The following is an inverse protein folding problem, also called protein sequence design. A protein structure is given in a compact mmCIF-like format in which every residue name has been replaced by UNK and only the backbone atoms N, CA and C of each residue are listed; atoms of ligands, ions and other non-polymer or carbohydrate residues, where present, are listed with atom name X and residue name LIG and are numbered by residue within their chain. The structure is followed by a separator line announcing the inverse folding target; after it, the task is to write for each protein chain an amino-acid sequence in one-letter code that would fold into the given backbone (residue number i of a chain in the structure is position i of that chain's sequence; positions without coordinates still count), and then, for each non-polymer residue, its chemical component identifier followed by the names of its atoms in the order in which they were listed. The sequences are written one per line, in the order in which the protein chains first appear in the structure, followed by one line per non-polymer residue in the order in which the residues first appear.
data_IF_669532024869
#
_entry.id   IF_669532024869
#
_cell.length_a   1.000
_cell.length_b   1.000
_cell.length_c   1.000
_cell.angle_alpha   90.00
_cell.angle_beta   90.00
_cell.angle_gamma   90.00
#
_symmetry.space_group_name_H-M   'P 1'
#
loop_
_entity.id
_entity.type
_entity.pdbx_description
1 polymer ?
#
# COMPACT_ATOMS: atom_id res chain seq x y z
N UNK A 1 -8.15 0.93 -17.99
CA UNK A 1 -8.82 1.83 -16.80
C UNK A 1 -10.20 1.75 -17.06
N UNK A 2 -11.31 2.13 -18.15
CA UNK A 2 -12.75 2.17 -18.43
C UNK A 2 -13.24 1.01 -17.48
N UNK A 3 -12.74 -0.09 -17.54
CA UNK A 3 -13.77 -1.51 -16.89
C UNK A 3 -13.85 -1.48 -15.01
N UNK A 4 -12.78 -0.63 -14.61
CA UNK A 4 -12.89 -0.30 -13.05
C UNK A 4 -13.63 0.82 -12.85
N UNK A 5 -14.00 2.01 -13.94
CA UNK A 5 -14.83 2.67 -13.86
C UNK A 5 -16.23 2.32 -13.99
N UNK A 6 -16.22 1.43 -14.95
CA UNK A 6 -17.71 0.86 -14.93
C UNK A 6 -18.22 0.11 -13.86
N UNK A 7 -17.13 -0.86 -13.20
CA UNK A 7 -17.12 -1.86 -11.55
C UNK A 7 -17.98 -0.16 -11.06
N UNK A 8 -16.97 0.74 -10.97
CA UNK A 8 -17.46 1.73 -9.82
C UNK A 8 -18.68 2.63 -9.97
N UNK A 9 -18.57 2.72 -11.60
CA UNK A 9 -20.44 2.91 -11.92
C UNK A 9 -21.46 2.31 -11.26
N UNK A 10 -21.61 0.76 -11.23
CA UNK A 10 -22.38 0.04 -10.74
C UNK A 10 -23.18 0.02 -9.35
N UNK A 11 -22.29 0.55 -8.61
CA UNK A 11 -22.42 0.86 -7.05
C UNK A 11 -23.74 1.46 -7.35
N UNK A 12 -24.36 2.34 -8.16
CA UNK A 12 -25.56 3.09 -7.63
C UNK A 12 -26.51 2.18 -8.28
N UNK A 13 -26.19 0.63 -8.68
CA UNK A 13 -27.61 -0.45 -9.14
C UNK A 13 -27.87 -0.87 -7.84
N UNK A 14 -29.03 -1.13 -7.52
CA UNK A 14 -29.72 -1.76 -6.56
C UNK A 14 -29.63 -3.10 -6.24
N UNK A 15 -29.59 -3.68 -7.27
CA UNK A 15 -28.88 -4.69 -6.98
C UNK A 15 -27.43 -5.19 -6.73
N UNK A 16 -26.31 -4.28 -7.26
CA UNK A 16 -24.95 -4.35 -6.58
C UNK A 16 -24.43 -3.94 -5.66
N UNK A 17 -24.89 -2.87 -5.36
CA UNK A 17 -24.09 -1.45 -4.91
C UNK A 17 -24.30 -1.90 -3.45
N UNK A 18 -25.08 -2.43 -2.89
CA UNK A 18 -25.16 -2.68 -1.35
C UNK A 18 -24.10 -4.05 -1.14
N UNK A 19 -23.58 -4.38 -1.94
CA UNK A 19 -22.54 -5.91 -2.09
C UNK A 19 -21.44 -5.47 -2.35
N UNK A 20 -21.05 -4.27 -3.13
CA UNK A 20 -19.89 -3.69 -4.26
C UNK A 20 -18.73 -2.60 -3.44
N UNK A 21 -19.85 -1.97 -2.57
CA UNK A 21 -19.69 -0.89 -1.39
C UNK A 21 -18.54 -1.52 -0.43
N UNK A 22 -19.01 -2.45 0.52
CA UNK A 22 -18.20 -3.35 1.40
C UNK A 22 -17.05 -4.04 0.63
N UNK A 23 -17.19 -4.78 -0.31
CA UNK A 23 -15.69 -5.07 -0.70
C UNK A 23 -14.57 -3.97 -0.81
N UNK A 24 -15.36 -2.88 -1.80
CA UNK A 24 -14.22 -1.53 -1.88
C UNK A 24 -13.40 -1.22 -0.98
N UNK A 25 -14.70 -0.89 0.47
CA UNK A 25 -14.23 -0.35 1.35
C UNK A 25 -13.10 -1.56 2.38
N UNK A 26 -13.18 -2.85 2.38
CA UNK A 26 -12.74 -3.83 3.04
C UNK A 26 -11.17 -3.59 2.03
N UNK A 27 -11.22 -4.22 1.48
CA UNK A 27 -9.54 -3.77 0.40
C UNK A 27 -8.77 -2.82 0.84
N UNK A 28 -9.62 -1.81 0.53
CA UNK A 28 -9.03 -0.34 0.73
C UNK A 28 -8.08 -0.20 2.33
N UNK A 29 -9.52 -1.14 3.46
CA UNK A 29 -8.43 -0.82 4.82
C UNK A 29 -7.82 -2.29 4.86
N UNK A 30 -7.49 -2.76 4.02
CA UNK A 30 -6.50 -3.99 4.17
C UNK A 30 -5.01 -3.71 3.12
N UNK A 31 -4.86 -2.02 3.15
CA UNK A 31 -3.63 -1.35 2.97
C UNK A 31 -2.62 -2.05 3.68
N UNK A 32 -2.62 -2.15 5.21
CA UNK A 32 -1.40 -2.56 6.33
C UNK A 32 -0.80 -3.36 6.31
N UNK A 33 -1.84 -4.69 5.61
CA UNK A 33 -1.64 -6.02 5.09
C UNK A 33 -0.71 -5.75 3.60
N UNK A 34 -1.39 -5.42 3.21
CA UNK A 34 -0.42 -5.77 1.81
C UNK A 34 0.99 -4.93 2.08
N UNK A 35 1.37 -4.04 3.02
CA UNK A 35 2.57 -3.34 3.01
C UNK A 35 2.93 -4.21 3.79
N UNK A 36 3.01 -5.25 4.96
CA UNK A 36 3.64 -6.14 5.33
C UNK A 36 3.94 -7.35 4.34
N UNK A 37 3.04 -7.69 4.06
CA UNK A 37 2.94 -9.16 2.96
C UNK A 37 4.33 -8.62 1.81
N UNK A 38 4.60 -7.56 1.28
CA UNK A 38 5.23 -6.88 0.48
C UNK A 38 6.08 -6.51 1.07
N UNK A 39 6.87 -6.45 2.40
CA UNK A 39 8.26 -6.37 2.98
C UNK A 39 8.61 -7.86 2.90
N UNK A 40 7.59 -9.35 3.68
CA UNK A 40 7.56 -10.12 4.00
C UNK A 40 8.28 -10.73 2.43
N UNK A 41 7.41 -10.55 1.25
CA UNK A 41 8.53 -10.81 -0.20
C UNK A 41 9.14 -10.21 -0.59
N UNK A 42 9.94 -9.36 -0.16
CA UNK A 42 10.86 -8.48 -0.42
C UNK A 42 12.01 -9.15 0.13
N UNK A 43 11.65 -9.70 1.58
CA UNK A 43 13.30 -10.49 2.23
C UNK A 43 13.20 -11.71 1.77
N UNK A 44 12.08 -12.52 1.41
CA UNK A 44 12.56 -13.30 0.52
C UNK A 44 13.21 -13.41 -0.86
N UNK A 45 12.76 -12.64 -1.34
CA UNK A 45 13.41 -12.40 -2.59
C UNK A 45 14.70 -11.59 -2.45
N UNK A 46 15.57 -11.48 -1.46
CA UNK A 46 17.07 -11.22 -1.13
C UNK A 46 17.43 -11.67 -0.41
N UNK A 47 16.66 -13.34 -0.04
CA UNK A 47 17.43 -14.27 0.37
C UNK A 47 17.65 -15.30 -0.90
N UNK A 48 16.66 -15.45 -1.56
CA UNK A 48 17.00 -15.45 -2.97
C UNK A 48 18.00 -15.28 -4.13
N UNK A 49 18.46 -14.40 -3.93
CA UNK A 49 19.15 -13.42 -5.07
C UNK A 49 20.64 -13.68 -4.12
N UNK A 50 20.71 -13.41 -2.65
CA UNK A 50 21.87 -14.12 -2.06
C UNK A 50 22.38 -15.60 -2.07
N UNK A 51 21.17 -16.42 -2.45
CA UNK A 51 21.42 -17.74 -2.35
C UNK A 51 22.13 -18.14 -4.01
N UNK A 52 21.37 -17.23 -5.05
CA UNK A 52 21.42 -17.21 -6.63
C UNK A 52 21.74 -18.79 -6.82
N UNK A 53 20.82 -19.54 -7.12
CA UNK A 53 20.24 -20.91 -7.63
C UNK A 53 20.73 -20.86 -8.98
N UNK A 54 20.61 -19.92 -9.84
CA UNK A 54 20.39 -19.91 -11.64
C UNK A 54 22.24 -19.59 -11.84
N UNK A 55 23.09 -19.06 -11.03
CA UNK A 55 23.79 -18.72 -11.54
C UNK A 55 24.31 -17.27 -12.10
N UNK A 56 24.52 -17.22 -13.49
CA UNK A 56 25.03 -16.12 -14.58
C UNK A 56 23.35 -15.65 -14.84
N UNK A 57 22.40 -14.95 -14.07
CA UNK A 57 21.06 -14.64 -14.89
C UNK A 57 21.27 -13.10 -15.20
N UNK A 58 20.55 -12.77 -16.81
CA UNK A 58 20.99 -11.64 -17.13
C UNK A 58 20.38 -10.38 -16.12
N UNK A 59 19.53 -10.92 -15.71
CA UNK A 59 18.65 -10.26 -14.35
C UNK A 59 18.23 -10.84 -13.38
N UNK A 60 18.87 -10.70 -12.33
CA UNK A 60 19.14 -11.99 -11.22
C UNK A 60 17.88 -11.57 -9.88
N UNK A 61 17.77 -10.15 -9.91
CA UNK A 61 16.92 -9.48 -9.28
C UNK A 61 15.54 -9.91 -9.23
N UNK A 62 15.25 -9.35 -10.79
CA UNK A 62 14.13 -9.95 -12.00
C UNK A 62 13.46 -11.18 -11.15
N UNK A 63 14.41 -12.46 -11.74
CA UNK A 63 13.90 -13.42 -12.30
C UNK A 63 14.11 -13.55 -10.72
N UNK A 64 14.43 -13.46 -9.56
CA UNK A 64 14.26 -13.73 -8.27
C UNK A 64 12.87 -13.46 -7.54
N UNK A 65 12.70 -12.14 -7.74
CA UNK A 65 11.64 -11.68 -7.72
C UNK A 65 9.84 -12.32 -7.68
N UNK A 66 10.03 -12.67 -9.36
CA UNK A 66 8.82 -13.21 -9.84
C UNK A 66 8.58 -14.91 -9.82
N UNK A 67 9.74 -15.29 -9.17
CA UNK A 67 9.59 -16.67 -8.11
C UNK A 67 9.17 -16.56 -7.27
N UNK A 68 9.70 -15.37 -6.61
CA UNK A 68 9.39 -15.51 -4.82
C UNK A 68 8.10 -15.12 -4.77
N UNK A 69 7.12 -14.33 -5.57
CA UNK A 69 6.06 -13.74 -6.13
C UNK A 69 5.53 -14.72 -6.17
N UNK A 70 5.21 -15.91 -7.55
CA UNK A 70 4.80 -17.18 -8.11
C UNK A 70 4.59 -17.79 -6.50
N UNK A 71 5.72 -17.99 -5.86
CA UNK A 71 5.68 -18.84 -4.74
C UNK A 71 4.74 -18.31 -3.36
N UNK A 72 4.86 -17.46 -2.91
CA UNK A 72 4.54 -16.25 -1.66
C UNK A 72 2.82 -15.94 -2.18
N UNK A 73 2.63 -15.38 -3.02
CA UNK A 73 1.34 -14.92 -3.56
C UNK A 73 0.59 -16.19 -3.95
N UNK A 74 0.91 -16.16 -4.98
CA UNK A 74 0.14 -17.59 -6.28
C UNK A 74 0.04 -18.78 -5.63
N UNK A 75 1.00 -18.96 -4.71
CA UNK A 75 1.38 -20.45 -3.73
C UNK A 75 1.47 -21.78 -5.31
N UNK A 76 1.73 -21.27 -6.46
CA UNK A 76 2.41 -22.00 -7.66
C UNK A 76 3.60 -22.03 -7.97
N UNK A 77 4.30 -23.00 -8.02
CA UNK A 77 5.68 -23.19 -7.56
C UNK A 77 6.23 -24.69 -8.09
N UNK A 78 7.08 -24.60 -9.10
CA UNK A 78 7.47 -25.81 -9.51
C UNK A 78 9.29 -26.13 -8.19
N UNK A 79 9.19 -27.28 -7.67
CA UNK A 79 10.47 -27.27 -7.28
C UNK A 79 11.82 -27.04 -7.67
N UNK A 80 12.00 -27.18 -8.70
CA UNK A 80 12.74 -27.53 -9.75
C UNK A 80 13.19 -26.07 -10.41
N UNK A 81 12.39 -25.77 -10.25
CA UNK A 81 12.05 -24.39 -10.82
C UNK A 81 12.81 -23.32 -10.09
N UNK A 82 12.57 -23.31 -8.62
CA UNK A 82 13.23 -22.47 -7.55
C UNK A 82 15.23 -23.05 -7.61
N UNK A 83 15.25 -23.94 -7.77
CA UNK A 83 16.64 -24.80 -7.84
C UNK A 83 17.55 -24.19 -8.63
N UNK A 84 17.00 -23.87 -9.71
CA UNK A 84 17.27 -23.21 -10.73
C UNK A 84 17.96 -24.28 -12.21
N UNK A 85 17.06 -25.36 -11.95
CA UNK A 85 17.24 -26.63 -12.54
C UNK A 85 16.03 -26.35 -13.99
N UNK A 86 16.54 -26.10 -15.25
CA UNK A 86 15.53 -26.50 -15.89
C UNK A 86 15.29 -28.40 -16.84
N UNK A 87 14.29 -28.42 -16.87
CA UNK A 87 13.82 -29.62 -17.76
C UNK A 87 14.47 -30.11 -18.75
N UNK A 88 15.20 -31.28 -18.71
CA UNK A 88 16.19 -31.59 -20.09
C UNK A 88 15.56 -32.58 -21.06
N UNK A 89 15.15 -32.49 -22.00
CA UNK A 89 14.72 -33.62 -22.73
C UNK A 89 15.56 -34.14 -23.53
N UNK A 90 15.75 -35.68 -22.97
CA UNK A 90 16.17 -36.44 -23.79
C UNK A 90 15.17 -37.38 -24.49
N UNK A 91 15.95 -37.97 -25.70
CA UNK A 91 15.81 -38.85 -26.69
C UNK A 91 15.04 -40.25 -26.73
N UNK A 92 14.26 -40.98 -26.48
CA UNK A 92 14.02 -42.12 -25.69
C UNK A 92 14.79 -43.32 -26.80
N UNK A 93 15.46 -44.18 -26.29
CA UNK A 93 16.00 -45.06 -26.97
C UNK A 93 15.19 -46.03 -27.31
N UNK A 94 14.92 -45.83 -28.85
CA UNK A 94 14.84 -46.79 -29.83
C UNK A 94 13.45 -46.03 -30.41
N UNK A 95 12.91 -45.36 -30.58
CA UNK A 95 11.92 -44.68 -30.56
C UNK A 95 12.31 -43.26 -31.59
N UNK A 96 12.75 -42.75 -32.62
CA UNK A 96 12.97 -41.89 -33.23
C UNK A 96 11.79 -40.29 -33.00
N UNK A 97 12.09 -39.37 -33.12
CA UNK A 97 11.28 -38.51 -32.56
C UNK A 97 10.18 -38.14 -31.38
N UNK A 98 10.70 -39.37 -30.65
CA UNK A 98 9.99 -38.74 -29.31
C UNK A 98 10.72 -38.78 -28.27
N UNK A 99 10.53 -37.34 -27.65
CA UNK A 99 11.53 -36.74 -26.08
C UNK A 99 10.36 -36.68 -25.40
N UNK A 100 11.21 -37.14 -24.13
CA UNK A 100 10.49 -37.46 -22.98
C UNK A 100 11.36 -36.40 -21.80
N UNK A 101 10.48 -35.56 -21.34
CA UNK A 101 11.08 -34.50 -20.21
C UNK A 101 11.77 -35.33 -19.34
N UNK A 102 12.96 -35.26 -18.97
CA UNK A 102 13.96 -35.81 -17.41
C UNK A 102 13.63 -34.66 -16.83
N UNK A 103 13.31 -34.85 -15.29
CA UNK A 103 13.52 -34.23 -14.43
C UNK A 103 14.64 -34.24 -13.76
N UNK A 104 15.75 -33.32 -13.28
CA UNK A 104 16.91 -33.13 -12.85
C UNK A 104 16.93 -34.36 -12.04
N UNK A 105 18.07 -34.51 -11.71
CA UNK A 105 18.37 -35.12 -10.60
C UNK A 105 19.20 -34.57 -9.22
N UNK A 106 18.59 -34.37 -7.54
CA UNK A 106 18.71 -33.84 -6.55
C UNK A 106 20.08 -33.80 -6.51
N UNK A 107 21.02 -34.83 -6.99
CA UNK A 107 22.64 -35.63 -6.79
C UNK A 107 23.71 -34.33 -7.45
N UNK A 108 22.84 -33.45 -8.56
CA UNK A 108 23.71 -32.84 -9.18
C UNK A 108 24.43 -31.20 -8.33
N UNK A 109 23.68 -31.03 -7.25
CA UNK A 109 23.75 -29.89 -6.41
C UNK A 109 25.05 -30.65 -5.06
N UNK A 110 25.39 -29.47 -4.67
CA UNK A 110 26.26 -29.45 -3.84
C UNK A 110 25.40 -29.22 -2.25
N UNK A 111 25.46 -30.23 -1.30
CA UNK A 111 24.23 -31.21 -0.72
C UNK A 111 24.11 -29.79 0.37
N UNK A 112 25.07 -28.81 0.53
CA UNK A 112 24.94 -27.79 1.82
C UNK A 112 23.94 -26.75 0.95
N UNK A 113 24.45 -26.04 0.09
CA UNK A 113 23.36 -24.42 -0.63
C UNK A 113 21.41 -25.43 -1.07
N UNK A 114 21.56 -26.88 -1.41
CA UNK A 114 20.15 -27.33 -1.65
C UNK A 114 19.24 -27.45 -0.43
N UNK A 115 20.12 -27.70 0.70
CA UNK A 115 19.37 -27.95 1.68
C UNK A 115 18.86 -26.29 2.65
N UNK A 116 19.46 -25.39 2.50
CA UNK A 116 19.31 -23.92 2.66
C UNK A 116 17.97 -23.61 2.00
N UNK A 117 18.16 -23.86 0.88
CA UNK A 117 17.22 -23.69 -0.72
C UNK A 117 15.59 -24.37 -0.11
N UNK A 118 15.64 -25.37 0.43
CA UNK A 118 14.72 -26.09 0.53
C UNK A 118 14.12 -25.42 1.65
N UNK A 119 14.62 -24.92 2.98
CA UNK A 119 14.09 -24.92 4.13
C UNK A 119 13.73 -23.12 4.00
N UNK A 120 14.40 -22.45 3.00
CA UNK A 120 14.04 -21.30 2.57
C UNK A 120 12.44 -21.06 1.99
N UNK A 121 12.31 -22.13 1.33
CA UNK A 121 10.70 -22.92 0.40
C UNK A 121 9.95 -23.09 1.11
N UNK A 122 10.05 -24.06 1.95
CA UNK A 122 9.33 -24.21 3.09
C UNK A 122 9.07 -23.05 4.17
N UNK A 123 9.65 -22.08 4.60
CA UNK A 123 9.41 -21.28 5.62
C UNK A 123 8.86 -20.30 4.79
N UNK A 124 8.62 -20.45 3.33
CA UNK A 124 8.23 -18.99 3.05
C UNK A 124 7.09 -19.16 2.09
N UNK A 125 6.44 -20.84 1.98
CA UNK A 125 5.36 -21.34 1.68
C UNK A 125 4.63 -21.41 3.06
N UNK A 126 5.05 -21.93 3.58
CA UNK A 126 4.03 -21.88 5.34
C UNK A 126 3.79 -20.56 5.65
N UNK A 127 4.93 -19.41 5.88
CA UNK A 127 5.09 -18.20 6.44
C UNK A 127 3.87 -17.34 5.77
N UNK A 128 4.70 -17.59 4.28
CA UNK A 128 3.76 -16.10 3.37
C UNK A 128 2.50 -17.26 2.93
N UNK A 129 2.49 -18.47 2.16
CA UNK A 129 1.24 -18.85 1.35
C UNK A 129 0.22 -19.09 2.83
N UNK A 130 0.29 -19.97 3.64
CA UNK A 130 -0.38 -20.26 4.42
C UNK A 130 -0.62 -19.63 5.22
N UNK A 131 0.07 -18.76 6.76
CA UNK A 131 -0.15 -17.87 7.26
C UNK A 131 -0.78 -16.76 6.76
N UNK A 132 -0.19 -15.98 6.09
CA UNK A 132 -0.39 -14.79 5.00
C UNK A 132 -1.91 -14.48 4.76
N UNK A 133 -2.38 -15.47 3.51
CA UNK A 133 -3.47 -15.94 2.76
C UNK A 133 -4.48 -16.40 3.81
N UNK A 134 -4.77 -16.91 4.85
CA UNK A 134 -5.67 -17.05 5.78
C UNK A 134 -5.74 -16.10 6.83
N UNK A 135 -4.72 -15.12 7.12
CA UNK A 135 -4.64 -13.94 8.21
C UNK A 135 -5.52 -13.04 7.00
N UNK A 136 -5.44 -12.80 5.77
CA UNK A 136 -5.76 -12.03 4.54
C UNK A 136 -7.39 -12.57 4.74
N UNK A 137 -7.89 -13.81 4.27
CA UNK A 137 -9.25 -13.87 4.56
C UNK A 137 -9.65 -13.62 5.78
N UNK A 138 -9.79 -13.87 7.11
CA UNK A 138 -10.07 -13.48 8.18
C UNK A 138 -9.86 -12.05 8.16
N UNK A 139 -9.34 -10.76 8.03
CA UNK A 139 -8.77 -9.45 7.98
C UNK A 139 -10.19 -9.19 7.14
N UNK A 140 -10.16 -9.67 6.16
CA UNK A 140 -11.03 -9.72 4.87
C UNK A 140 -12.55 -9.50 5.23
N UNK A 141 -12.77 -10.95 5.91
CA UNK A 141 -13.85 -10.92 6.49
C UNK A 141 -14.56 -10.50 7.37
N UNK A 142 -14.11 -10.07 8.49
CA UNK A 142 -13.51 -9.00 9.47
C UNK A 142 -14.27 -8.12 8.91
N UNK A 143 -13.32 -7.32 8.17
CA UNK A 143 -13.93 -5.85 7.39
C UNK A 143 -14.83 -5.54 6.28
N UNK A 144 -15.19 -7.21 5.81
CA UNK A 144 -16.20 -7.07 5.00
C UNK A 144 -17.35 -7.01 6.07
N UNK A 145 -17.75 -7.92 7.02
CA UNK A 145 -19.30 -7.35 8.25
C UNK A 145 -18.98 -6.02 8.60
N UNK A 146 -18.31 -5.36 9.19
CA UNK A 146 -18.08 -4.39 9.41
C UNK A 146 -18.67 -3.31 8.63
N UNK A 147 -18.29 -3.18 7.37
CA UNK A 147 -19.27 -1.94 6.25
C UNK A 147 -19.91 -2.70 5.92
N UNK A 148 -20.34 -3.71 5.83
CA UNK A 148 -21.78 -4.23 5.51
C UNK A 148 -23.35 -4.19 6.24
N UNK A 149 -22.62 -3.96 7.25
CA UNK A 149 -23.66 -3.05 8.77
C UNK A 149 -23.75 -2.03 8.08
N UNK A 150 -22.94 -0.93 7.67
CA UNK A 150 -23.26 0.35 7.20
C UNK A 150 -22.90 0.68 6.33
N UNK A 151 -22.98 -0.21 5.27
CA UNK A 151 -23.16 -0.15 3.85
C UNK A 151 -25.06 0.09 3.75
N UNK A 152 -25.37 -0.56 4.16
CA UNK A 152 -27.61 -0.30 4.21
C UNK A 152 -27.45 1.22 4.14
N UNK A 153 -26.93 1.82 5.42
CA UNK A 153 -27.24 3.54 5.93
C UNK A 153 -26.41 4.10 4.83
N UNK A 154 -25.59 3.96 4.12
CA UNK A 154 -24.63 4.40 2.99
C UNK A 154 -25.19 4.69 1.99
N UNK A 155 -25.98 3.62 1.48
CA UNK A 155 -26.81 3.48 0.04
C UNK A 155 -27.67 4.04 -0.12
N UNK A 156 -28.66 4.10 1.42
CA UNK A 156 -29.66 5.11 1.20
C UNK A 156 -29.37 6.35 0.89
N UNK A 157 -28.41 6.91 1.59
CA UNK A 157 -27.85 8.38 1.65
C UNK A 157 -27.47 8.63 0.26
N UNK A 158 -26.75 7.84 -0.51
CA UNK A 158 -25.93 7.39 -1.93
C UNK A 158 -27.28 7.79 -2.60
N UNK A 159 -28.39 7.03 -2.75
CA UNK A 159 -29.29 7.18 -3.68
C UNK A 159 -30.06 8.32 -3.48
N UNK A 160 -30.12 8.50 -1.95
CA UNK A 160 -30.89 10.17 -1.99
C UNK A 160 -30.06 11.22 -2.47
N UNK A 161 -29.15 11.19 -3.03
CA UNK A 161 -28.31 12.58 -3.08
C UNK A 161 -29.02 12.92 -4.40
N UNK A 162 -28.66 12.08 -5.65
CA UNK A 162 -29.14 12.12 -7.10
C UNK A 162 -30.66 13.21 -7.04
N UNK A 163 -31.28 12.19 -6.38
CA UNK A 163 -32.82 12.79 -6.18
C UNK A 163 -33.19 14.32 -5.39
N UNK A 164 -32.60 14.43 -4.51
CA UNK A 164 -32.35 15.37 -4.02
C UNK A 164 -31.99 16.95 -4.81
N UNK A 165 -30.61 16.55 -5.16
CA UNK A 165 -30.24 17.64 -6.17
C UNK A 165 -31.48 17.55 -7.52
N UNK A 166 -31.78 16.86 -7.75
CA UNK A 166 -32.82 17.26 -9.44
C UNK A 166 -34.27 17.62 -8.81
N UNK A 167 -34.17 17.52 -7.96
CA UNK A 167 -35.62 18.18 -6.89
C UNK A 167 -35.57 19.43 -6.51
N UNK A 168 -34.21 19.80 -5.74
CA UNK A 168 -34.22 21.50 -5.62
C UNK A 168 -33.62 21.78 -7.17
N UNK A 169 -33.41 21.32 -8.25
CA UNK A 169 -33.04 21.87 -9.49
C UNK A 169 -34.29 22.54 -10.10
N UNK A 170 -35.28 21.18 -9.74
CA UNK A 170 -36.61 21.45 -10.07
C UNK A 170 -37.28 22.05 -9.54
N UNK A 171 -37.32 22.34 -8.51
CA UNK A 171 -38.05 22.89 -7.33
C UNK A 171 -37.21 24.30 -7.50
N UNK A 172 -36.45 24.88 -7.86
CA UNK A 172 -36.01 26.23 -8.14
C UNK A 172 -36.22 26.47 -9.89
N UNK A 173 -36.43 25.64 -10.60
CA UNK A 173 -36.99 26.18 -12.01
C UNK A 173 -38.74 26.22 -11.80
N UNK A 174 -39.18 25.40 -10.71
CA UNK A 174 -40.67 26.16 -11.00
C UNK A 174 -41.03 27.11 -10.55
N UNK A 175 -40.36 26.58 -8.82
CA UNK A 175 -41.10 27.76 -7.75
C UNK A 175 -40.59 29.25 -7.74
N UNK A 176 -39.60 29.10 -8.51
CA UNK A 176 -38.57 30.73 -8.80
C UNK A 176 -38.46 31.21 -10.26
N UNK A 177 -39.34 31.25 -11.20
CA UNK A 177 -38.84 31.67 -12.82
C UNK A 177 -37.90 32.89 -13.09
N UNK A 178 -38.66 33.81 -11.70
CA UNK A 178 -37.91 35.36 -11.68
C UNK A 178 -36.53 35.42 -11.34
N UNK A 179 -35.64 34.57 -10.45
CA UNK A 179 -34.88 34.28 -9.58
C UNK A 179 -33.10 34.32 -10.62
N UNK A 180 -33.73 34.00 -12.01
CA UNK A 180 -32.41 33.72 -12.70
C UNK A 180 -31.77 35.11 -13.19
N UNK A 181 -31.52 36.04 -12.31
CA UNK A 181 -30.59 36.94 -12.08
C UNK A 181 -29.67 37.20 -11.15
N UNK A 182 -28.13 36.51 -11.31
CA UNK A 182 -27.52 36.66 -10.56
C UNK A 182 -27.11 37.68 -9.92
N UNK A 183 -27.42 37.83 -8.38
CA UNK A 183 -27.35 38.84 -7.40
C UNK A 183 -26.03 38.08 -6.67
N UNK A 184 -24.82 38.64 -7.12
CA UNK A 184 -23.65 38.72 -6.18
C UNK A 184 -23.79 39.24 -4.64
N UNK A 185 -24.25 39.02 -3.30
CA UNK A 185 -24.12 39.53 -2.57
C UNK A 185 -24.20 37.95 -1.45
N UNK A 186 -22.51 37.85 -1.12
CA UNK A 186 -22.28 36.71 -0.28
C UNK A 186 -22.73 37.60 1.39
N UNK A 187 -22.83 36.15 1.77
CA UNK A 187 -23.71 36.65 3.19
C UNK A 187 -22.45 36.42 4.03
N UNK A 188 -22.55 37.18 5.02
CA UNK A 188 -21.46 37.59 5.59
C UNK A 188 -21.05 36.69 7.06
N UNK A 189 -21.58 35.42 6.95
CA UNK A 189 -21.77 34.68 8.23
C UNK A 189 -20.97 33.89 8.34
N UNK A 190 -20.14 33.47 7.24
CA UNK A 190 -19.29 32.29 6.99
C UNK A 190 -17.77 32.78 7.46
N UNK A 191 -17.51 34.19 7.49
CA UNK A 191 -16.28 34.83 7.27
C UNK A 191 -15.56 34.56 9.29
N UNK A 192 -17.17 34.39 10.17
CA UNK A 192 -16.22 34.40 11.26
C UNK A 192 -15.90 32.92 11.92
N UNK A 193 -16.03 31.75 11.41
CA UNK A 193 -15.74 30.11 11.83
C UNK A 193 -14.71 30.04 10.72
N UNK A 194 -14.16 30.71 9.57
CA UNK A 194 -12.75 30.31 9.28
C UNK A 194 -11.50 31.00 10.09
N UNK A 195 -12.04 32.44 10.44
CA UNK A 195 -11.27 33.10 11.43
C UNK A 195 -10.62 32.18 12.57
N UNK A 196 -11.48 31.48 13.61
CA UNK A 196 -11.65 30.56 14.37
C UNK A 196 -10.73 29.17 14.41
N UNK A 197 -10.74 28.90 13.19
CA UNK A 197 -9.84 27.41 12.49
C UNK A 197 -8.36 28.02 12.36
N UNK A 198 -8.56 29.02 11.29
CA UNK A 198 -6.89 29.65 11.35
C UNK A 198 -6.05 30.27 12.78
N UNK A 199 -6.69 30.47 13.72
CA UNK A 199 -6.42 30.81 14.79
C UNK A 199 -5.74 29.43 15.52
N UNK A 200 -6.36 28.87 15.64
CA UNK A 200 -6.26 27.59 16.49
C UNK A 200 -5.14 26.69 15.67
N UNK A 201 -4.96 26.85 14.29
CA UNK A 201 -4.05 25.60 13.77
C UNK A 201 -2.28 26.20 13.48
N UNK A 202 -2.64 28.04 13.78
CA UNK A 202 -1.04 29.06 13.67
C UNK A 202 0.16 28.21 14.72
N UNK A 203 0.35 27.46 15.20
CA UNK A 203 1.06 26.69 16.54
C UNK A 203 1.81 25.93 16.10
N UNK A 204 0.36 24.91 15.25
CA UNK A 204 0.90 23.43 14.84
C UNK A 204 1.38 23.88 13.05
N UNK A 205 1.09 24.68 12.72
CA UNK A 205 1.81 24.81 11.36
C UNK A 205 3.63 25.71 11.51
N UNK A 206 3.44 26.51 12.84
CA UNK A 206 4.72 27.06 12.80
C UNK A 206 6.11 25.80 13.24
N UNK A 207 5.57 24.55 13.92
CA UNK A 207 6.48 23.89 14.80
C UNK A 207 6.78 22.60 13.17
N UNK A 208 5.91 22.95 12.19
CA UNK A 208 6.05 21.71 11.29
C UNK A 208 6.60 22.35 10.05
N UNK A 209 7.10 23.88 10.07
CA UNK A 209 7.55 24.46 8.93
C UNK A 209 8.99 23.89 8.29
N UNK A 210 9.64 23.45 9.91
CA UNK A 210 11.12 23.45 9.78
C UNK A 210 11.36 21.70 9.10
N UNK A 211 10.43 20.94 9.46
CA UNK A 211 10.30 19.38 9.32
C UNK A 211 10.25 19.34 7.55
N UNK A 212 9.24 20.48 7.22
CA UNK A 212 8.94 19.94 6.20
C UNK A 212 9.89 20.82 4.73
N UNK A 213 11.17 20.64 4.37
CA UNK A 213 11.70 21.05 3.71
C UNK A 213 11.46 20.71 2.53
N UNK A 214 11.31 21.91 1.05
CA UNK A 214 11.15 21.41 -0.63
C UNK A 214 10.85 20.08 -1.06
N UNK A 215 9.04 19.76 -1.41
CA UNK A 215 9.08 18.89 -1.31
C UNK A 215 7.68 18.27 -1.51
N UNK A 216 7.21 18.89 -0.34
CA UNK A 216 5.80 18.09 1.07
C UNK A 216 4.29 19.56 0.50
N UNK A 217 4.43 20.38 -0.70
CA UNK A 217 2.50 21.12 -0.95
C UNK A 217 1.79 19.94 -1.14
N UNK A 218 2.30 18.77 -1.37
CA UNK A 218 1.12 17.87 -1.26
C UNK A 218 0.59 16.87 -0.09
N UNK A 219 1.96 16.92 0.66
CA UNK A 219 1.43 16.17 2.38
C UNK A 219 0.86 17.35 2.88
N UNK A 220 1.21 18.52 3.19
CA UNK A 220 0.68 19.22 3.84
C UNK A 220 -0.83 19.36 3.99
N UNK A 221 -1.76 19.02 2.61
CA UNK A 221 -2.46 19.25 2.18
C UNK A 221 -3.51 17.69 2.67
N UNK A 222 -2.44 17.24 2.56
CA UNK A 222 -3.71 15.54 3.12
C UNK A 222 -3.42 15.71 4.72
N UNK A 223 -2.42 16.31 4.54
CA UNK A 223 -2.27 16.24 6.89
C UNK A 223 -3.99 17.00 7.21
N UNK A 224 -3.53 18.37 6.75
CA UNK A 224 -4.14 19.27 7.33
C UNK A 224 -6.18 18.67 6.57
N UNK A 225 -6.43 17.81 6.25
CA UNK A 225 -7.47 17.34 5.64
C UNK A 225 -8.12 15.90 6.37
N UNK A 226 -7.06 15.52 6.60
CA UNK A 226 -7.25 14.62 8.20
C UNK A 226 -7.43 15.16 9.46
N UNK A 227 -6.66 15.89 9.73
CA UNK A 227 -6.64 16.72 10.69
C UNK A 227 -8.24 17.53 10.75
N UNK A 228 -8.42 17.96 9.82
CA UNK A 228 -9.87 18.68 9.71
C UNK A 228 -10.98 17.47 9.77
N UNK A 229 -10.63 16.09 9.42
CA UNK A 229 -11.75 14.69 9.14
C UNK A 229 -11.83 14.61 10.51
N UNK A 230 -10.61 14.20 11.64
CA UNK A 230 -10.26 13.75 12.74
C UNK A 230 -10.96 14.78 13.46
N UNK A 231 -10.75 16.19 13.50
CA UNK A 231 -11.37 17.01 14.39
C UNK A 231 -12.64 17.51 14.68
N UNK A 232 -13.08 17.42 13.56
CA UNK A 232 -14.90 17.99 12.80
C UNK A 232 -15.63 16.45 13.06
N UNK A 233 -15.08 15.31 12.81
CA UNK A 233 -15.80 14.01 13.12
C UNK A 233 -16.91 14.06 14.11
N UNK A 234 -17.92 13.27 13.82
CA UNK A 234 -18.92 13.32 15.38
C UNK A 234 -18.42 12.54 16.22
N UNK A 235 -17.23 12.05 16.28
CA UNK A 235 -16.32 11.63 17.73
C UNK A 235 -16.03 12.80 18.69
N UNK A 236 -16.19 14.00 18.21
CA UNK A 236 -16.24 14.91 19.46
C UNK A 236 -17.09 15.63 20.07
N UNK A 237 -18.03 14.84 19.84
CA UNK A 237 -19.45 14.63 20.67
C UNK A 237 -18.77 14.02 22.42
N UNK A 238 -18.37 13.18 22.43
CA UNK A 238 -17.49 12.83 23.37
C UNK A 238 -16.32 13.34 23.83
N UNK A 239 -16.11 14.60 24.85
CA UNK A 239 -15.40 15.50 25.33
C UNK A 239 -13.78 14.04 26.08
N UNK A 240 -14.32 13.01 26.85
CA UNK A 240 -13.29 12.22 26.57
C UNK A 240 -12.64 11.84 25.71
N UNK A 241 -13.40 11.32 24.54
CA UNK A 241 -12.10 10.87 23.67
C UNK A 241 -11.54 11.95 22.76
N UNK A 242 -12.53 13.32 22.51
CA UNK A 242 -11.80 14.53 22.17
C UNK A 242 -10.39 15.12 22.74
N UNK A 243 -10.22 14.43 23.95
CA UNK A 243 -9.08 14.77 24.45
C UNK A 243 -8.07 13.24 24.92
N UNK A 244 -8.52 12.55 24.77
CA UNK A 244 -7.50 11.06 24.51
C UNK A 244 -6.70 10.85 23.01
N UNK A 245 -7.57 11.45 21.84
CA UNK A 245 -6.80 10.83 21.11
C UNK A 245 -5.89 11.69 20.68
N UNK A 246 -5.78 13.27 20.78
CA UNK A 246 -4.44 14.06 20.53
C UNK A 246 -3.30 13.26 22.07
N UNK A 247 -3.77 12.88 22.92
CA UNK A 247 -2.53 12.51 24.28
C UNK A 247 -1.81 11.12 23.46
N UNK A 248 -2.74 10.28 22.91
CA UNK A 248 -2.25 8.98 22.33
C UNK A 248 -1.50 9.49 21.26
N UNK A 249 -1.73 10.55 20.36
CA UNK A 249 -1.06 10.46 19.49
C UNK A 249 0.34 11.10 19.66
N UNK A 250 0.24 11.77 20.46
CA UNK A 250 1.60 12.66 21.11
C UNK A 250 2.32 11.33 21.51
N UNK A 251 1.41 10.72 22.41
CA UNK A 251 2.36 9.18 22.93
C UNK A 251 2.91 8.02 21.79
N UNK A 252 2.42 8.11 21.00
CA UNK A 252 2.78 7.09 19.74
C UNK A 252 3.81 7.90 18.72
N UNK A 253 3.62 9.17 18.74
CA UNK A 253 4.70 9.69 18.10
C UNK A 253 5.82 10.07 18.79
N UNK A 254 5.92 10.44 19.89
CA UNK A 254 7.21 10.09 20.83
C UNK A 254 8.00 8.82 21.10
N UNK A 255 7.21 7.27 21.06
CA UNK A 255 7.73 6.37 20.99
C UNK A 255 8.41 5.68 19.34
N UNK A 256 7.25 6.52 18.39
CA UNK A 256 8.36 6.43 17.25
C UNK A 256 9.52 7.25 17.25
N UNK A 257 9.43 8.46 17.50
CA UNK A 257 10.99 9.33 17.47
C UNK A 257 12.06 8.50 18.74
N UNK A 258 11.93 7.96 19.91
CA UNK A 258 12.59 7.16 20.68
C UNK A 258 13.30 5.85 20.02
N UNK A 259 12.28 5.09 19.17
CA UNK A 259 12.57 4.44 18.35
C UNK A 259 14.13 4.63 17.13
N UNK A 260 13.15 5.71 16.80
CA UNK A 260 14.07 5.78 15.72
C UNK A 260 15.36 6.74 16.42
N UNK A 261 15.45 6.99 16.91
CA UNK A 261 16.63 7.67 17.92
C UNK A 261 17.76 6.62 18.40
N UNK A 262 17.07 5.45 18.93
CA UNK A 262 18.08 3.99 19.20
C UNK A 262 18.14 3.48 17.66
N UNK A 263 17.41 3.23 16.83
CA UNK A 263 17.56 2.74 15.57
C UNK A 263 19.19 3.10 15.27
N UNK A 264 19.15 5.07 15.42
CA UNK A 264 20.40 6.05 14.82
C UNK A 264 21.94 5.85 15.63
N UNK A 265 21.48 5.55 17.02
CA UNK A 265 22.48 5.44 17.80
C UNK A 265 23.12 3.77 17.79
N UNK A 266 22.45 2.89 17.37
CA UNK A 266 23.26 1.70 17.08
C UNK A 266 23.50 1.58 15.47
N UNK A 267 23.53 2.46 14.65
CA UNK A 267 23.80 2.73 13.40
C UNK A 267 25.24 3.21 13.79
N UNK A 268 25.15 4.09 13.99
CA UNK A 268 25.85 4.75 14.35
C UNK A 268 27.44 4.10 15.20
N UNK A 269 27.35 3.74 16.53
CA UNK A 269 27.89 2.47 16.90
C UNK A 269 28.38 1.29 16.03
N UNK A 270 27.37 0.91 15.53
CA UNK A 270 28.20 -0.15 14.54
C UNK A 270 29.17 0.49 13.27
N UNK A 271 29.23 1.70 12.79
CA UNK A 271 29.88 2.57 12.09
C UNK A 271 31.25 2.69 13.03
N UNK A 272 31.11 2.57 14.25
CA UNK A 272 32.08 3.16 15.19
C UNK A 272 32.89 1.46 15.37
N UNK A 273 32.29 0.38 14.83
CA UNK A 273 33.07 -0.87 15.45
C UNK A 273 33.69 -1.15 13.97
N UNK A 274 33.46 -0.23 13.01
CA UNK A 274 34.50 -0.33 11.80
C UNK A 274 33.38 -1.03 10.96
N UNK A 275 32.26 -1.28 11.26
CA UNK A 275 31.51 -2.15 10.25
C UNK A 275 30.59 -1.39 8.81
N UNK A 276 31.47 -1.49 7.79
CA UNK A 276 30.99 -0.56 6.97
C UNK A 276 29.75 -0.83 6.20
N UNK A 277 29.02 -0.27 6.48
CA UNK A 277 27.42 -0.52 5.85
C UNK A 277 27.17 0.18 4.51
N UNK A 278 28.23 -0.36 3.64
CA UNK A 278 28.12 0.09 2.35
C UNK A 278 27.37 -0.23 1.37
N UNK A 279 26.46 -1.78 1.88
CA UNK A 279 25.21 -2.28 1.40
C UNK A 279 23.87 -1.84 1.76
N UNK A 280 23.49 -0.85 2.94
CA UNK A 280 22.56 -0.14 3.19
C UNK A 280 22.13 1.27 2.63
N UNK A 281 23.36 1.58 2.48
CA UNK A 281 23.16 3.10 1.68
C UNK A 281 22.70 3.12 -0.08
N UNK A 282 22.74 1.98 -0.65
CA UNK A 282 22.04 1.86 -1.53
C UNK A 282 20.80 1.21 -1.66
N UNK A 283 20.24 0.56 -0.40
CA UNK A 283 18.78 0.11 -0.02
C UNK A 283 18.12 1.54 -0.18
N UNK A 284 18.55 2.15 1.24
CA UNK A 284 18.14 3.53 1.81
C UNK A 284 17.85 4.47 -0.17
N UNK A 285 18.75 4.79 -0.37
CA UNK A 285 18.81 5.50 -1.53
C UNK A 285 17.42 5.27 -2.74
N UNK A 286 17.33 3.68 -2.83
CA UNK A 286 16.12 3.51 -4.20
C UNK A 286 15.04 3.02 -3.38
N UNK A 287 15.06 3.02 -1.67
CA UNK A 287 13.44 3.60 -1.29
C UNK A 287 13.31 4.82 -0.72
N UNK A 288 13.80 5.54 -0.92
CA UNK A 288 13.65 7.09 -0.39
C UNK A 288 13.30 8.15 -1.55
N UNK A 289 14.26 7.48 -2.78
CA UNK A 289 14.12 8.02 -4.16
C UNK A 289 12.88 7.67 -4.94
N UNK A 290 12.41 6.60 -4.66
CA UNK A 290 11.39 5.71 -5.63
C UNK A 290 9.93 6.58 -4.71
N UNK A 291 9.87 7.03 -3.98
CA UNK A 291 8.72 7.12 -3.20
C UNK A 291 8.23 8.89 -3.59
N UNK A 292 9.31 9.86 -4.40
CA UNK A 292 9.02 10.98 -4.69
C UNK A 292 8.89 11.35 -6.49
N UNK A 293 8.14 10.28 -7.13
CA UNK A 293 7.40 11.12 -8.69
C UNK A 293 8.34 10.88 -9.69
N UNK A 294 7.87 10.42 -10.22
CA UNK A 294 8.99 10.55 -12.05
C UNK A 294 9.20 11.32 -12.49
N UNK A 295 8.93 12.76 -11.78
CA UNK A 295 9.59 14.74 -12.60
C UNK A 295 10.81 14.88 -12.45
N UNK A 296 11.63 14.29 -11.86
CA UNK A 296 13.44 14.45 -12.14
C UNK A 296 13.71 13.53 -12.76
N UNK A 297 13.23 13.05 -13.99
CA UNK A 297 14.18 12.13 -14.76
C UNK A 297 14.04 12.75 -15.90
N UNK A 298 13.73 13.68 -16.71
CA UNK A 298 13.57 14.49 -17.44
C UNK A 298 14.54 15.14 -18.14
N UNK A 299 15.66 15.79 -16.99
CA UNK A 299 16.72 16.36 -17.08
C UNK A 299 17.99 15.68 -16.63
N UNK A 300 18.19 14.37 -17.00
CA UNK A 300 19.86 13.98 -16.58
C UNK A 300 19.88 13.35 -18.33
N UNK A 301 20.23 14.46 -19.08
CA UNK A 301 21.31 14.29 -19.87
C UNK A 301 22.99 13.66 -19.74
N UNK A 302 22.66 12.71 -19.24
CA UNK A 302 24.21 11.66 -19.15
C UNK A 302 24.91 11.81 -20.19
N UNK A 303 26.05 12.89 -20.17
CA UNK A 303 27.25 12.53 -21.07
C UNK A 303 28.05 11.38 -20.83
N UNK A 304 27.94 10.47 -22.16
CA UNK A 304 28.75 9.15 -22.05
C UNK A 304 30.82 10.03 -21.82
N UNK A 305 31.48 9.87 -20.79
CA UNK A 305 32.54 9.75 -21.29
C UNK A 305 33.52 8.54 -20.42
#
# INVERSE_FOLDING_TARGET
MYWLRLMYSLRGERWLGPYLLPILSAVRDTGAFFFVTSLCVASATHAYVIMNPRGDDEYPIYSSFLHTVRLAIFGDFDLFEYQGQDTTFEQEEGVEGKWEPIDPSPTELEELPYIYLQLCFFCTGIGITVLLMNLLIAILSYNYDFHRDRAQGLFVQVQRRPWMMLGAWLGRKILDPAAQKPSREASPCYWHLVNLAEISLSPLTTIMEPLVRQGAYYQKNIFERFLQRALWSPVSKYKVLALGIPVVCLVLLAGSLTSLLVFAVLTLLLQAVGFRLTGIRYTLNLSLFGLFGDRFAEECEIFAL
#
